data_IF_789160455375
#
_entry.id   IF_789160455375
#
_cell.length_a   1.000
_cell.length_b   1.000
_cell.length_c   1.000
_cell.angle_alpha   90.00
_cell.angle_beta   90.00
_cell.angle_gamma   90.00
#
_symmetry.space_group_name_H-M   'P 1'
#
loop_
_entity.id
_entity.type
_entity.pdbx_description
1 polymer ?
#
# COMPACT_ATOMS: atom_id res chain seq x y z
N UNK A 1 51.99 -14.55 185.46
CA UNK A 1 52.49 -13.62 184.37
C UNK A 1 53.10 -14.64 183.26
N UNK A 2 53.73 -15.85 183.23
CA UNK A 2 54.58 -16.76 182.70
C UNK A 2 53.42 -17.45 181.10
N UNK A 3 52.34 -17.55 182.32
CA UNK A 3 51.32 -18.76 181.85
C UNK A 3 50.42 -17.67 180.23
N UNK A 4 49.62 -16.56 180.98
CA UNK A 4 49.31 -15.48 180.27
C UNK A 4 50.00 -14.96 178.77
N UNK A 5 51.54 -15.06 179.07
CA UNK A 5 52.15 -14.52 177.35
C UNK A 5 52.17 -15.75 176.69
N UNK A 6 52.37 -16.68 177.34
CA UNK A 6 52.13 -18.38 176.17
C UNK A 6 51.01 -18.44 175.45
N UNK A 7 49.73 -17.98 176.22
CA UNK A 7 48.41 -17.91 175.67
C UNK A 7 48.15 -16.92 174.81
N UNK A 8 48.65 -15.55 174.95
CA UNK A 8 48.97 -14.77 174.06
C UNK A 8 49.54 -15.23 172.44
N UNK A 9 50.72 -15.96 173.17
CA UNK A 9 51.87 -16.32 171.63
C UNK A 9 50.55 -17.45 170.78
N UNK A 10 50.06 -18.18 171.88
CA UNK A 10 49.30 -19.17 170.61
C UNK A 10 47.98 -18.69 169.90
N UNK A 11 47.63 -17.68 170.75
CA UNK A 11 46.27 -16.92 170.12
C UNK A 11 46.86 -15.85 168.95
N UNK A 12 48.07 -15.40 169.00
CA UNK A 12 48.18 -14.88 167.71
C UNK A 12 48.82 -15.75 166.67
N UNK A 13 48.98 -16.81 166.84
CA UNK A 13 49.52 -17.88 165.51
C UNK A 13 48.19 -18.39 165.35
N UNK A 14 47.02 -18.45 166.21
CA UNK A 14 45.51 -18.83 165.56
C UNK A 14 45.03 -17.67 164.82
N UNK A 15 45.72 -16.58 165.38
CA UNK A 15 44.82 -15.57 164.34
C UNK A 15 45.27 -15.88 163.09
N UNK A 16 46.85 -15.50 162.82
CA UNK A 16 47.25 -14.89 161.99
C UNK A 16 46.96 -16.59 160.71
N UNK A 17 46.92 -17.71 161.25
CA UNK A 17 46.02 -18.71 160.59
C UNK A 17 45.03 -18.44 160.14
N UNK A 18 43.53 -18.21 160.89
CA UNK A 18 42.40 -17.44 160.43
C UNK A 18 42.29 -16.48 159.35
N UNK A 19 43.31 -15.63 159.61
CA UNK A 19 43.70 -14.84 158.88
C UNK A 19 43.61 -14.91 157.48
N UNK A 20 45.31 -15.36 156.96
CA UNK A 20 45.34 -16.23 156.24
C UNK A 20 44.56 -16.88 155.22
N UNK A 21 43.78 -18.11 156.46
CA UNK A 21 42.39 -18.35 155.57
C UNK A 21 41.44 -17.72 155.05
N UNK A 22 41.15 -16.40 155.88
CA UNK A 22 40.05 -15.32 155.22
C UNK A 22 40.67 -14.60 154.06
N UNK A 23 42.01 -14.28 154.39
CA UNK A 23 42.32 -13.81 152.50
C UNK A 23 41.84 -14.74 151.37
N UNK A 24 42.43 -16.03 151.52
CA UNK A 24 42.02 -16.99 150.57
C UNK A 24 40.77 -17.25 150.28
N UNK A 25 40.07 -17.49 151.25
CA UNK A 25 38.51 -16.97 150.80
C UNK A 25 37.96 -15.44 150.21
N UNK A 26 38.42 -14.51 150.38
CA UNK A 26 38.31 -13.23 149.88
C UNK A 26 38.83 -13.36 148.70
N UNK A 27 39.96 -13.80 148.44
CA UNK A 27 40.44 -14.00 146.99
C UNK A 27 40.13 -14.64 146.62
N UNK A 28 38.84 -15.93 146.48
CA UNK A 28 38.13 -16.63 146.00
C UNK A 28 37.07 -15.98 145.66
N UNK A 29 36.42 -15.30 146.41
CA UNK A 29 35.11 -14.57 146.36
C UNK A 29 35.56 -13.76 145.66
N UNK A 30 36.84 -12.66 145.54
CA UNK A 30 36.87 -11.45 144.27
C UNK A 30 37.15 -12.34 142.72
N UNK A 31 37.71 -12.86 142.76
CA UNK A 31 37.59 -14.12 141.40
C UNK A 31 36.26 -14.68 140.87
N UNK A 32 35.31 -14.76 141.93
CA UNK A 32 34.39 -15.45 141.37
C UNK A 32 33.49 -13.60 140.96
N UNK A 33 33.76 -12.84 141.73
CA UNK A 33 32.77 -11.57 141.33
C UNK A 33 33.37 -10.86 140.14
N UNK A 34 34.83 -11.13 139.89
CA UNK A 34 35.80 -10.80 138.36
C UNK A 34 34.98 -11.79 137.33
N UNK A 35 34.58 -13.29 137.54
CA UNK A 35 34.54 -13.45 136.51
C UNK A 35 32.77 -13.82 136.45
N UNK A 36 31.72 -13.35 137.15
CA UNK A 36 30.62 -12.88 137.26
C UNK A 36 30.26 -11.64 136.04
N UNK A 37 31.17 -10.21 136.68
CA UNK A 37 31.57 -9.27 136.08
C UNK A 37 31.75 -9.48 134.18
N UNK A 38 33.04 -10.55 133.80
CA UNK A 38 33.50 -10.35 132.79
C UNK A 38 32.13 -11.40 132.15
N UNK A 39 31.36 -12.17 132.49
CA UNK A 39 30.45 -13.03 132.02
C UNK A 39 29.16 -11.98 131.28
N UNK A 40 29.03 -11.17 132.80
CA UNK A 40 27.93 -9.94 132.13
C UNK A 40 28.49 -9.15 131.06
N UNK A 41 29.59 -8.66 130.97
CA UNK A 41 30.43 -7.64 130.08
C UNK A 41 30.08 -8.55 128.72
N UNK A 42 30.90 -9.86 128.93
CA UNK A 42 30.63 -10.42 127.41
C UNK A 42 29.14 -10.59 127.07
N UNK A 43 28.34 -10.96 127.69
CA UNK A 43 27.06 -11.47 127.51
C UNK A 43 26.30 -9.77 126.60
N UNK A 44 26.40 -8.63 127.20
CA UNK A 44 26.39 -7.11 126.62
C UNK A 44 26.74 -7.31 125.31
N UNK A 45 27.84 -7.60 125.22
CA UNK A 45 28.64 -7.26 123.52
C UNK A 45 27.92 -8.24 122.65
N UNK A 46 27.96 -9.37 122.81
CA UNK A 46 27.08 -10.08 122.36
C UNK A 46 25.92 -9.61 121.93
N UNK A 47 24.90 -9.03 122.83
CA UNK A 47 23.89 -8.33 122.55
C UNK A 47 23.73 -7.01 121.59
N UNK A 48 25.05 -6.51 122.27
CA UNK A 48 25.22 -4.92 121.47
C UNK A 48 25.28 -5.62 119.97
N UNK A 49 26.67 -6.37 119.71
CA UNK A 49 26.91 -7.01 118.22
C UNK A 49 26.12 -7.66 117.67
N UNK A 50 25.02 -8.70 117.83
CA UNK A 50 23.30 -9.27 117.66
C UNK A 50 22.59 -7.70 117.21
N UNK A 51 22.84 -7.15 117.92
CA UNK A 51 21.78 -5.73 117.44
C UNK A 51 22.55 -5.33 116.52
N UNK A 52 23.77 -4.43 116.49
CA UNK A 52 24.33 -3.91 115.17
C UNK A 52 24.46 -4.83 114.00
N UNK A 53 24.10 -6.46 113.88
CA UNK A 53 24.24 -7.49 112.77
C UNK A 53 22.77 -7.42 112.21
N UNK A 54 21.85 -6.86 113.54
CA UNK A 54 20.69 -7.02 112.75
C UNK A 54 20.16 -5.82 111.88
N UNK A 55 20.45 -4.45 112.31
CA UNK A 55 20.39 -3.63 112.10
C UNK A 55 20.80 -3.59 110.26
N UNK A 56 22.35 -4.13 110.15
CA UNK A 56 23.20 -4.37 109.26
C UNK A 56 22.26 -5.04 107.93
N UNK A 57 22.05 -5.90 108.61
CA UNK A 57 20.91 -7.35 107.96
C UNK A 57 19.78 -6.01 107.47
N UNK A 58 19.13 -5.95 107.68
CA UNK A 58 17.90 -5.12 107.52
C UNK A 58 17.78 -3.96 106.39
N UNK A 59 19.36 -3.19 107.00
CA UNK A 59 19.72 -1.82 105.58
C UNK A 59 20.20 -2.46 104.52
N UNK A 60 20.57 -3.66 104.57
CA UNK A 60 21.29 -3.81 103.76
C UNK A 60 19.72 -4.72 102.75
N UNK A 61 18.58 -5.32 103.46
CA UNK A 61 17.65 -5.78 102.47
C UNK A 61 16.73 -4.83 102.05
N UNK A 62 16.47 -3.33 102.48
CA UNK A 62 16.10 -2.17 102.09
C UNK A 62 16.82 -1.81 101.21
N UNK A 63 18.09 -1.62 101.01
CA UNK A 63 19.01 -1.74 100.08
C UNK A 63 19.18 -2.48 98.61
N UNK A 64 18.72 -3.91 98.82
CA UNK A 64 18.63 -4.63 97.83
C UNK A 64 17.00 -4.51 97.00
N UNK A 65 16.28 -4.09 98.22
CA UNK A 65 15.00 -3.91 97.40
C UNK A 65 15.01 -2.57 96.42
N UNK A 66 15.32 -1.02 97.20
CA UNK A 66 15.59 -0.14 96.34
C UNK A 66 15.87 -0.23 94.81
N UNK A 67 17.09 -1.24 95.07
CA UNK A 67 17.95 -1.87 93.74
C UNK A 67 17.25 -2.31 92.74
N UNK A 68 16.63 -2.81 93.68
CA UNK A 68 15.39 -3.83 92.64
C UNK A 68 14.37 -3.52 91.52
N UNK A 69 13.90 -2.26 92.50
CA UNK A 69 12.73 -1.30 92.16
C UNK A 69 13.51 -0.44 90.87
N UNK A 70 14.20 0.21 91.32
CA UNK A 70 15.12 0.85 90.48
C UNK A 70 15.71 0.27 88.97
N UNK A 71 16.47 -0.95 89.26
CA UNK A 71 16.26 -1.92 87.43
C UNK A 71 14.93 -2.40 87.04
N UNK A 72 13.82 -2.74 88.02
CA UNK A 72 12.44 -2.28 87.41
C UNK A 72 12.38 -1.63 85.92
N UNK A 73 12.10 0.09 86.89
CA UNK A 73 11.78 1.43 86.21
C UNK A 73 12.47 0.99 85.31
N UNK A 74 13.81 1.39 85.46
CA UNK A 74 15.07 0.94 84.02
C UNK A 74 14.37 0.26 82.91
N UNK A 75 13.97 -1.08 83.22
CA UNK A 75 13.69 -2.08 82.75
C UNK A 75 12.39 -1.58 81.74
N UNK A 76 11.23 -1.51 82.44
CA UNK A 76 10.19 -0.42 81.77
C UNK A 76 10.22 0.48 81.30
N UNK A 77 10.99 1.15 81.41
CA UNK A 77 11.57 2.53 80.43
C UNK A 77 12.00 2.62 79.74
N UNK A 78 12.81 1.24 79.39
CA UNK A 78 13.64 0.68 78.20
C UNK A 78 12.14 0.30 77.13
N UNK A 79 11.54 -0.67 77.84
CA UNK A 79 10.29 -1.44 76.86
C UNK A 79 9.82 -0.65 76.51
N UNK A 80 9.29 0.39 77.34
CA UNK A 80 8.14 1.55 76.72
C UNK A 80 8.93 2.01 75.49
N UNK A 81 10.21 2.64 75.27
CA UNK A 81 10.82 3.50 74.61
C UNK A 81 10.81 2.27 73.86
N UNK A 82 11.20 1.26 73.47
CA UNK A 82 11.07 0.64 72.59
C UNK A 82 10.06 0.24 71.30
N UNK A 83 8.65 0.12 72.72
CA UNK A 83 7.14 0.06 72.13
C UNK A 83 6.88 2.00 71.45
N UNK A 84 7.47 2.26 71.76
CA UNK A 84 6.84 4.11 71.10
C UNK A 84 7.72 4.15 70.08
N UNK A 85 8.95 3.71 69.83
CA UNK A 85 9.95 4.16 68.58
C UNK A 85 9.04 2.64 67.63
N UNK A 86 8.78 1.76 67.90
CA UNK A 86 7.98 0.52 66.99
C UNK A 86 6.64 1.23 66.56
N UNK A 87 5.78 1.79 67.53
CA UNK A 87 4.12 2.35 67.14
C UNK A 87 4.58 3.56 66.20
N UNK A 88 5.39 4.30 66.35
CA UNK A 88 6.13 5.24 65.47
C UNK A 88 6.71 4.63 64.22
N UNK A 89 7.10 3.77 64.24
CA UNK A 89 7.88 3.33 62.63
C UNK A 89 6.63 2.65 62.18
N UNK A 90 5.70 2.18 62.33
CA UNK A 90 4.33 1.55 61.95
C UNK A 90 3.40 2.90 61.40
N UNK A 91 3.29 3.61 62.06
CA UNK A 91 2.22 4.78 61.58
C UNK A 91 2.89 5.71 60.48
N UNK A 92 4.56 5.51 60.66
CA UNK A 92 5.28 6.35 59.54
C UNK A 92 4.95 5.86 58.15
N UNK A 93 4.84 4.35 58.18
CA UNK A 93 5.11 3.51 57.18
C UNK A 93 3.75 3.16 56.63
N UNK A 94 2.54 3.14 57.91
CA UNK A 94 1.15 3.42 57.19
C UNK A 94 1.14 5.09 56.17
N UNK A 95 1.37 6.29 56.60
CA UNK A 95 1.23 7.20 56.01
C UNK A 95 2.02 7.56 54.56
N UNK A 96 3.75 6.82 54.72
CA UNK A 96 3.65 6.59 53.17
C UNK A 96 3.39 5.62 52.27
N UNK A 97 2.49 5.13 52.87
CA UNK A 97 1.66 3.93 52.38
C UNK A 97 0.30 4.75 51.58
N UNK A 98 -0.23 5.35 52.59
CA UNK A 98 -1.85 6.19 52.14
C UNK A 98 -1.50 7.28 51.25
N UNK A 99 -0.18 7.64 51.58
CA UNK A 99 0.68 8.95 50.61
C UNK A 99 1.00 8.92 49.15
N UNK A 100 1.70 7.22 49.23
CA UNK A 100 1.91 6.86 48.02
C UNK A 100 0.60 6.15 46.93
N UNK A 101 0.21 5.81 47.65
CA UNK A 101 -1.47 5.38 46.92
C UNK A 101 -2.12 6.75 46.46
N UNK A 102 -2.60 7.45 47.41
CA UNK A 102 -2.83 9.08 46.64
C UNK A 102 -2.13 9.17 45.67
N UNK A 103 -0.94 9.29 45.79
CA UNK A 103 -0.16 9.98 44.57
C UNK A 103 0.37 8.85 43.26
N UNK A 104 -0.14 7.70 43.30
CA UNK A 104 -0.22 6.79 42.27
C UNK A 104 -1.49 7.19 41.38
N UNK A 105 -2.92 7.28 42.23
CA UNK A 105 -4.19 7.53 42.29
C UNK A 105 -3.78 8.95 41.32
N UNK A 106 -3.87 9.71 42.05
CA UNK A 106 -3.66 11.49 41.12
C UNK A 106 -3.03 11.42 39.66
N UNK A 107 -1.71 10.61 39.84
CA UNK A 107 -1.25 10.35 38.60
C UNK A 107 -1.69 9.55 37.54
N UNK A 108 -2.57 8.49 38.02
CA UNK A 108 -3.63 7.80 36.89
C UNK A 108 -4.81 8.44 36.23
N UNK A 109 -5.18 9.37 37.29
CA UNK A 109 -6.48 10.42 36.99
C UNK A 109 -5.67 11.37 35.82
N UNK A 110 -4.29 12.25 35.91
CA UNK A 110 -3.93 13.33 35.67
C UNK A 110 -3.59 12.37 33.61
N UNK A 111 -3.40 11.21 33.87
CA UNK A 111 -3.05 10.20 32.56
C UNK A 111 -4.35 9.98 31.70
N UNK A 112 -5.17 9.96 32.36
CA UNK A 112 -6.39 9.64 32.28
C UNK A 112 -7.09 10.82 31.27
N UNK A 113 -7.38 11.82 31.99
CA UNK A 113 -7.91 13.08 31.84
C UNK A 113 -6.58 13.30 30.22
N UNK A 114 -5.18 13.67 30.63
CA UNK A 114 -4.85 14.39 29.15
C UNK A 114 -5.00 13.51 28.56
N UNK A 115 -5.07 11.87 28.33
CA UNK A 115 -5.55 11.07 27.25
C UNK A 115 -7.02 11.24 26.37
N UNK A 116 -7.95 11.64 27.43
CA UNK A 116 -8.94 12.07 27.09
C UNK A 116 -9.53 12.91 26.23
N UNK A 117 -8.37 14.60 26.74
CA UNK A 117 -8.27 15.47 26.15
C UNK A 117 -7.57 15.69 24.75
N UNK A 118 -6.44 14.88 24.79
CA UNK A 118 -5.80 14.40 23.33
C UNK A 118 -6.83 13.96 22.26
N UNK A 119 -7.77 12.98 22.93
CA UNK A 119 -8.81 12.24 21.98
C UNK A 119 -9.69 13.12 21.61
N UNK A 120 -10.31 14.24 22.44
CA UNK A 120 -10.89 15.38 21.73
C UNK A 120 -10.34 15.88 21.17
N UNK A 121 -9.29 16.42 20.95
CA UNK A 121 -8.24 16.96 20.42
C UNK A 121 -8.49 16.79 18.43
N UNK A 122 -7.77 15.12 19.05
CA UNK A 122 -8.13 14.22 17.45
C UNK A 122 -9.34 14.58 16.61
N UNK A 123 -10.36 14.59 17.51
CA UNK A 123 -11.53 13.77 16.84
C UNK A 123 -12.07 15.50 16.20
N UNK A 124 -11.51 16.73 16.93
CA UNK A 124 -11.60 17.99 16.43
C UNK A 124 -10.95 18.17 14.98
N UNK A 125 -9.64 17.43 14.97
CA UNK A 125 -8.60 17.96 14.03
C UNK A 125 -9.13 16.93 12.79
N UNK A 126 -9.97 15.99 13.06
CA UNK A 126 -10.18 15.30 12.15
C UNK A 126 -12.02 15.75 11.34
N UNK A 127 -12.55 16.61 12.01
CA UNK A 127 -13.93 17.56 11.71
C UNK A 127 -13.23 18.56 10.98
N UNK A 128 -11.96 19.28 11.31
CA UNK A 128 -12.12 20.64 10.40
C UNK A 128 -10.83 20.09 9.15
N UNK A 129 -10.39 18.65 9.20
CA UNK A 129 -9.98 18.13 8.20
C UNK A 129 -11.21 17.18 6.97
N UNK A 130 -11.99 17.24 7.75
CA UNK A 130 -13.11 17.07 6.66
C UNK A 130 -13.98 18.13 6.56
N UNK A 131 -13.77 19.11 7.05
CA UNK A 131 -14.73 20.34 6.56
C UNK A 131 -13.41 20.83 5.12
N UNK A 132 -11.95 21.12 5.78
CA UNK A 132 -11.00 21.78 4.76
C UNK A 132 -11.36 21.00 3.59
N UNK A 133 -11.30 19.27 3.38
CA UNK A 133 -11.48 18.18 2.08
C UNK A 133 -12.43 18.47 1.41
N UNK A 134 -13.65 19.57 1.58
CA UNK A 134 -14.72 19.73 0.61
C UNK A 134 -14.53 20.55 -0.14
N UNK A 135 -14.49 21.00 -1.33
CA UNK A 135 -13.64 21.86 -2.56
C UNK A 135 -14.31 22.80 -2.51
N UNK A 136 -14.08 23.89 -2.27
CA UNK A 136 -14.64 25.38 -2.42
C UNK A 136 -15.04 24.75 -4.02
N UNK A 137 -16.42 25.09 -4.38
CA UNK A 137 -16.13 25.29 -5.73
C UNK A 137 -16.65 26.66 -6.12
N UNK A 138 -15.48 27.48 -6.55
CA UNK A 138 -15.74 28.54 -6.81
C UNK A 138 -16.09 29.11 -8.58
N UNK A 139 -17.61 28.46 -8.86
CA UNK A 139 -18.31 28.90 -10.70
C UNK A 139 -17.82 30.26 -10.49
N UNK A 140 -17.02 31.11 -10.98
CA UNK A 140 -17.28 32.33 -11.77
C UNK A 140 -18.39 32.48 -12.40
N UNK A 141 -19.39 32.79 -12.48
CA UNK A 141 -20.23 32.93 -13.34
C UNK A 141 -19.65 33.69 -14.73
N UNK A 142 -19.57 33.54 -15.93
CA UNK A 142 -18.71 34.10 -17.17
C UNK A 142 -20.00 34.29 -17.86
N UNK A 143 -20.02 35.85 -17.95
CA UNK A 143 -21.29 36.45 -18.62
C UNK A 143 -20.71 36.49 -20.17
N UNK A 144 -21.39 35.61 -21.26
CA UNK A 144 -20.49 35.67 -22.17
C UNK A 144 -21.01 36.84 -23.16
N UNK A 145 -21.85 37.59 -22.71
CA UNK A 145 -22.22 39.24 -23.06
C UNK A 145 -20.73 40.23 -23.04
N UNK A 146 -19.80 40.41 -21.80
CA UNK A 146 -19.33 41.03 -21.26
C UNK A 146 -18.22 40.82 -22.33
N UNK A 147 -17.37 41.83 -22.65
CA UNK A 147 -16.43 42.18 -23.38
C UNK A 147 -14.93 41.50 -22.33
N UNK A 148 -14.24 40.96 -23.04
CA UNK A 148 -13.01 40.45 -22.19
C UNK A 148 -12.24 41.05 -21.41
N UNK A 149 -12.51 42.64 -21.46
CA UNK A 149 -11.92 43.75 -20.86
C UNK A 149 -10.25 43.86 -20.65
N UNK A 150 -9.80 43.39 -21.82
CA UNK A 150 -8.26 43.52 -21.96
C UNK A 150 -7.96 44.65 -22.31
N UNK A 151 -8.36 45.60 -23.00
CA UNK A 151 -8.13 47.28 -23.35
C UNK A 151 -7.62 47.29 -24.81
N UNK A 152 -8.04 46.04 -25.76
CA UNK A 152 -7.47 46.26 -26.87
C UNK A 152 -8.75 46.48 -27.98
N UNK A 153 -8.05 47.83 -29.41
CA UNK A 153 -9.07 48.07 -30.02
C UNK A 153 -9.65 47.19 -30.79
N UNK A 154 -11.29 46.57 -30.37
CA UNK A 154 -11.76 46.22 -31.17
C UNK A 154 -12.05 44.75 -30.42
N UNK A 155 -12.13 44.80 -29.11
CA UNK A 155 -12.87 43.62 -28.01
C UNK A 155 -14.10 43.61 -28.73
N UNK A 156 -14.69 42.16 -28.59
CA UNK A 156 -16.26 41.99 -28.95
C UNK A 156 -16.48 41.05 -27.90
N UNK A 157 -17.67 40.34 -27.17
CA UNK A 157 -18.43 39.31 -26.90
C UNK A 157 -18.08 38.12 -27.41
N UNK A 158 -18.19 37.35 -26.55
CA UNK A 158 -18.12 35.77 -27.39
C UNK A 158 -19.58 35.68 -28.39
N UNK A 159 -20.79 36.12 -27.94
CA UNK A 159 -21.60 36.36 -28.72
C UNK A 159 -21.78 37.06 -29.85
N UNK A 160 -21.35 38.09 -29.63
CA UNK A 160 -20.93 39.32 -30.93
C UNK A 160 -19.82 38.42 -31.95
N UNK A 161 -19.14 37.86 -31.35
CA UNK A 161 -18.11 36.66 -32.48
C UNK A 161 -18.90 35.64 -33.22
N UNK A 162 -19.61 34.76 -32.79
CA UNK A 162 -20.53 34.13 -32.90
C UNK A 162 -21.44 34.54 -33.89
N UNK A 163 -22.27 35.31 -33.74
CA UNK A 163 -23.13 36.39 -35.04
C UNK A 163 -21.62 36.33 -36.31
N UNK A 164 -20.87 37.43 -36.15
CA UNK A 164 -20.21 37.57 -37.18
C UNK A 164 -19.31 36.50 -37.73
N UNK A 165 -19.15 35.27 -37.29
CA UNK A 165 -19.03 33.89 -37.99
C UNK A 165 -20.23 33.27 -38.76
N UNK A 166 -21.16 33.62 -37.99
CA UNK A 166 -22.02 32.81 -38.78
C UNK A 166 -22.60 33.97 -39.89
N UNK A 167 -22.83 35.30 -39.74
CA UNK A 167 -22.90 35.91 -41.38
C UNK A 167 -21.64 35.54 -42.62
N UNK A 168 -20.12 35.48 -42.08
CA UNK A 168 -19.16 34.85 -42.89
C UNK A 168 -19.47 33.88 -43.09
N UNK A 169 -20.38 33.02 -42.39
CA UNK A 169 -20.22 31.50 -43.45
C UNK A 169 -21.20 31.47 -43.88
N UNK A 170 -22.48 32.20 -44.35
CA UNK A 170 -23.18 32.56 -44.71
C UNK A 170 -22.65 32.86 -46.20
N UNK A 171 -22.11 34.33 -46.42
CA UNK A 171 -21.50 34.91 -47.66
C UNK A 171 -20.73 33.92 -48.03
N UNK A 172 -19.96 33.26 -47.56
CA UNK A 172 -19.01 32.24 -48.27
C UNK A 172 -19.93 30.81 -49.45
N UNK A 173 -20.91 30.73 -48.38
CA UNK A 173 -21.83 29.83 -49.21
C UNK A 173 -22.39 30.12 -50.06
N UNK A 174 -23.15 31.34 -50.11
CA UNK A 174 -23.65 32.27 -51.19
C UNK A 174 -22.50 32.53 -52.77
N UNK A 175 -21.23 32.89 -52.42
CA UNK A 175 -20.43 32.70 -52.86
C UNK A 175 -19.76 31.16 -53.96
N UNK A 176 -19.69 30.43 -53.35
CA UNK A 176 -19.67 29.26 -53.48
C UNK A 176 -20.94 28.88 -54.62
N UNK A 177 -22.31 28.95 -53.89
CA UNK A 177 -23.63 28.71 -54.73
C UNK A 177 -23.50 29.54 -56.49
N UNK A 178 -23.06 30.62 -56.10
CA UNK A 178 -22.57 31.56 -57.44
C UNK A 178 -21.56 31.06 -58.00
N UNK A 179 -20.81 30.78 -57.80
CA UNK A 179 -19.38 29.52 -58.42
C UNK A 179 -20.39 28.36 -58.92
N UNK A 180 -20.80 27.97 -58.63
CA UNK A 180 -21.53 26.58 -58.94
C UNK A 180 -22.46 26.69 -60.16
N UNK A 181 -23.50 28.31 -59.98
CA UNK A 181 -24.21 28.69 -61.37
C UNK A 181 -23.29 28.45 -62.28
N UNK A 182 -22.58 29.51 -62.11
CA UNK A 182 -21.77 29.90 -63.26
C UNK A 182 -21.08 28.59 -63.88
N UNK A 183 -20.58 27.95 -63.12
CA UNK A 183 -20.29 26.70 -63.80
C UNK A 183 -21.45 25.89 -64.44
N UNK A 184 -22.21 25.94 -64.36
CA UNK A 184 -23.29 25.17 -64.67
C UNK A 184 -23.96 25.86 -66.39
N UNK A 185 -23.64 27.21 -66.07
CA UNK A 185 -24.24 27.71 -67.09
C UNK A 185 -23.06 28.05 -68.23
N UNK A 186 -22.30 27.60 -67.96
CA UNK A 186 -20.99 27.71 -68.84
C UNK A 186 -20.80 26.22 -69.38
N UNK A 187 -21.44 25.69 -68.59
CA UNK A 187 -21.37 23.79 -69.56
C UNK A 187 -22.43 24.08 -70.30
N UNK A 188 -23.83 24.34 -69.99
CA UNK A 188 -25.19 24.93 -70.86
C UNK A 188 -24.77 25.19 -72.12
N UNK A 189 -23.83 26.19 -72.45
CA UNK A 189 -23.72 27.08 -73.19
C UNK A 189 -22.66 25.90 -73.84
N UNK A 190 -21.68 25.65 -73.52
CA UNK A 190 -21.11 24.69 -73.96
C UNK A 190 -21.62 23.90 -74.36
N UNK A 191 -22.46 22.93 -74.08
CA UNK A 191 -23.10 21.84 -74.65
C UNK A 191 -24.10 22.24 -75.54
N UNK A 192 -24.70 23.16 -75.55
CA UNK A 192 -25.29 23.90 -76.44
C UNK A 192 -24.56 24.11 -78.03
N UNK A 193 -23.20 25.00 -78.04
CA UNK A 193 -22.38 25.10 -78.71
C UNK A 193 -21.64 23.69 -79.69
N UNK A 194 -22.02 22.72 -78.75
CA UNK A 194 -21.50 21.31 -79.14
C UNK A 194 -22.57 20.53 -80.13
N UNK A 195 -23.88 20.93 -79.74
CA UNK A 195 -25.12 20.68 -80.31
C UNK A 195 -25.24 21.31 -81.92
N UNK A 196 -24.96 22.51 -81.89
CA UNK A 196 -25.08 23.62 -82.67
C UNK A 196 -24.16 22.73 -84.16
N UNK A 197 -22.94 22.49 -83.58
CA UNK A 197 -21.87 21.82 -84.61
C UNK A 197 -21.99 20.49 -84.59
N UNK A 198 -22.69 19.73 -83.80
CA UNK A 198 -23.42 18.19 -84.24
C UNK A 198 -24.65 18.36 -85.22
N UNK A 199 -25.35 19.18 -85.77
CA UNK A 199 -26.02 19.53 -86.73
C UNK A 199 -25.84 20.65 -87.64
N UNK A 200 -24.68 20.86 -87.75
CA UNK A 200 -24.01 21.56 -88.62
C UNK A 200 -23.14 20.49 -89.65
N UNK A 201 -22.31 19.61 -88.93
CA UNK A 201 -22.26 18.30 -89.49
C UNK A 201 -23.17 17.66 -89.79
N UNK A 202 -23.99 17.13 -89.49
CA UNK A 202 -25.28 16.67 -90.05
C UNK A 202 -25.96 17.05 -91.14
N UNK A 203 -25.84 18.43 -91.16
CA UNK A 203 -26.20 19.43 -92.86
C UNK A 203 -25.14 18.73 -93.55
N UNK A 204 -24.10 19.12 -93.33
CA UNK A 204 -23.25 18.67 -93.98
C UNK A 204 -22.97 17.12 -94.93
N UNK A 205 -23.39 16.25 -93.46
CA UNK A 205 -23.48 15.15 -94.13
C UNK A 205 -24.64 14.72 -95.23
N UNK A 206 -25.83 15.05 -94.61
CA UNK A 206 -27.26 14.83 -95.66
C UNK A 206 -26.80 15.80 -96.92
N UNK A 207 -25.79 17.05 -96.83
CA UNK A 207 -25.81 17.49 -98.35
C UNK A 207 -24.92 16.67 -99.75
N UNK A 208 -23.85 16.19 -98.39
CA UNK A 208 -22.98 15.00 -99.15
C UNK A 208 -23.48 13.88 -99.51
N UNK A 209 -24.08 13.20 -98.56
CA UNK A 209 -25.01 11.91 -98.85
C UNK A 209 -26.00 12.44 -100.04
N UNK A 210 -26.57 13.26 -100.37
CA UNK A 210 -27.77 13.94 -101.20
C UNK A 210 -27.17 14.19 -102.61
N UNK A 211 -25.81 14.48 -102.22
CA UNK A 211 -24.90 14.82 -103.73
C UNK A 211 -24.04 13.49 -103.90
N UNK A 212 -23.67 12.29 -102.99
CA UNK A 212 -23.75 11.07 -103.58
C UNK A 212 -24.68 10.28 -104.25
N UNK A 213 -26.02 10.30 -103.61
CA UNK A 213 -27.18 10.11 -104.47
C UNK A 213 -27.29 9.94 -105.67
N UNK A 214 -27.49 11.44 -106.02
CA UNK A 214 -27.24 12.08 -107.17
C UNK A 214 -26.41 11.61 -108.61
N UNK A 215 -25.23 11.15 -107.73
CA UNK A 215 -24.31 10.52 -108.34
C UNK A 215 -24.71 9.12 -109.02
N UNK A 216 -24.83 8.69 -107.83
CA UNK A 216 -25.79 7.00 -108.31
C UNK A 216 -26.35 6.97 -109.17
N UNK A 217 -27.41 7.62 -109.05
CA UNK A 217 -28.59 7.49 -110.40
C UNK A 217 -28.12 7.96 -111.26
N UNK A 218 -27.24 8.95 -112.20
CA UNK A 218 -26.11 9.36 -112.74
C UNK A 218 -25.43 8.11 -113.29
N UNK A 219 -25.03 7.37 -112.56
CA UNK A 219 -24.02 6.05 -112.94
C UNK A 219 -25.65 5.24 -113.51
N UNK A 220 -26.51 4.97 -112.95
CA UNK A 220 -27.53 4.19 -113.29
C UNK A 220 -28.10 4.64 -115.08
N UNK A 221 -27.95 5.73 -114.85
CA UNK A 221 -28.52 6.55 -116.25
C UNK A 221 -27.34 6.50 -117.41
N UNK A 222 -25.83 5.80 -116.89
CA UNK A 222 -25.11 6.06 -117.83
C UNK A 222 -24.75 4.45 -118.53
N UNK A 223 -25.55 3.63 -117.27
CA UNK A 223 -25.45 1.84 -117.46
C UNK A 223 -25.42 1.45 -119.56
N UNK A 224 -26.55 2.30 -119.96
CA UNK A 224 -27.01 1.86 -121.43
C UNK A 224 -25.46 2.33 -121.97
N UNK A 225 -25.18 3.10 -121.74
CA UNK A 225 -23.98 3.72 -122.85
C UNK A 225 -22.90 3.10 -122.58
N UNK A 226 -22.16 2.51 -121.60
CA UNK A 226 -21.31 2.11 -121.06
C UNK A 226 -21.72 0.29 -121.88
N UNK A 227 -22.69 0.06 -121.94
CA UNK A 227 -22.99 -1.55 -122.78
C UNK A 227 -22.83 -1.04 -124.24
N UNK A 228 -22.60 -0.41 -124.66
CA UNK A 228 -22.47 -0.13 -125.90
C UNK A 228 -21.12 -0.30 -126.28
N UNK A 229 -20.34 0.49 -125.29
CA UNK A 229 -18.84 0.42 -125.79
C UNK A 229 -17.74 -0.62 -125.30
N UNK A 230 -18.60 -1.89 -124.71
CA UNK A 230 -17.89 -3.01 -124.91
C UNK A 230 -17.48 -4.05 -125.63
N UNK A 231 -18.23 -3.66 -127.25
CA UNK A 231 -18.10 -4.17 -128.49
C UNK A 231 -16.60 -4.21 -129.23
N UNK A 232 -15.90 -3.92 -128.94
CA UNK A 232 -14.65 -4.07 -129.19
C UNK A 232 -13.27 -4.18 -128.67
N UNK A 233 -12.56 -5.16 -128.34
CA UNK A 233 -11.42 -5.42 -127.92
C UNK A 233 -10.91 -6.71 -128.51
N UNK A 234 -10.90 -7.02 -129.43
CA UNK A 234 -10.06 -8.23 -129.87
C UNK A 234 -8.81 -8.91 -128.90
N UNK A 235 -8.22 -7.80 -128.40
CA UNK A 235 -6.88 -8.49 -127.14
C UNK A 235 -7.88 -8.71 -126.17
N UNK A 236 -8.94 -8.91 -125.69
CA UNK A 236 -9.77 -9.66 -124.74
C UNK A 236 -10.03 -11.10 -124.59
N UNK A 237 -10.18 -11.16 -126.27
CA UNK A 237 -10.16 -12.60 -126.54
C UNK A 237 -9.35 -13.52 -126.81
N UNK A 238 -8.18 -12.53 -126.99
CA UNK A 238 -6.61 -13.39 -126.93
C UNK A 238 -6.21 -13.59 -125.93
N UNK A 239 -6.58 -12.56 -124.30
CA UNK A 239 -6.41 -13.09 -123.33
C UNK A 239 -7.12 -13.89 -122.59
N UNK A 240 -8.46 -13.77 -122.56
CA UNK A 240 -9.28 -14.62 -122.47
C UNK A 240 -8.39 -16.34 -123.57
N UNK A 241 -8.37 -16.77 -124.39
CA UNK A 241 -7.81 -17.66 -124.98
C UNK A 241 -6.28 -18.01 -124.41
N UNK A 242 -6.21 -17.18 -124.00
CA UNK A 242 -4.23 -17.56 -123.14
C UNK A 242 -4.66 -18.25 -121.62
N UNK A 243 -5.38 -17.65 -121.43
CA UNK A 243 -5.92 -18.28 -119.87
C UNK A 243 -7.03 -19.41 -119.90
N UNK A 244 -7.54 -19.72 -120.49
CA UNK A 244 -7.74 -20.96 -120.88
C UNK A 244 -7.24 -21.65 -121.43
N UNK A 245 -6.01 -21.48 -122.16
CA UNK A 245 -4.95 -22.50 -122.14
C UNK A 245 -3.98 -23.24 -121.26
N UNK A 246 -3.78 -21.81 -120.32
CA UNK A 246 -3.29 -21.93 -118.66
C UNK A 246 -4.25 -22.50 -118.14
N UNK A 247 -5.49 -22.29 -118.05
CA UNK A 247 -6.14 -23.05 -117.26
C UNK A 247 -6.30 -24.97 -117.44
N UNK A 248 -6.78 -24.83 -118.66
CA UNK A 248 -5.81 -26.45 -119.55
C UNK A 248 -4.83 -27.18 -119.27
N UNK A 249 -3.41 -26.34 -118.99
CA UNK A 249 -1.91 -26.75 -118.39
C UNK A 249 -2.37 -26.84 -116.99
N UNK A 250 -3.20 -26.01 -116.33
CA UNK A 250 -3.41 -26.27 -114.85
C UNK A 250 -4.04 -27.41 -114.36
N UNK A 251 -5.13 -28.00 -115.14
CA UNK A 251 -6.18 -28.76 -115.13
C UNK A 251 -5.22 -30.24 -115.40
N UNK A 252 -4.01 -30.33 -116.75
CA UNK A 252 -3.56 -31.13 -117.07
C UNK A 252 -2.42 -31.83 -116.07
N UNK A 253 -2.02 -30.56 -115.58
CA UNK A 253 -0.55 -30.78 -114.24
C UNK A 253 -1.67 -31.22 -112.96
N UNK A 254 -2.70 -30.55 -112.63
CA UNK A 254 -3.33 -31.28 -111.58
C UNK A 254 -4.54 -32.78 -111.68
N UNK A 255 -4.76 -33.06 -112.65
CA UNK A 255 -4.74 -34.56 -113.44
C UNK A 255 -3.82 -35.30 -112.83
N UNK A 256 -2.40 -34.69 -113.19
CA UNK A 256 -1.28 -35.74 -113.46
C UNK A 256 -0.90 -35.76 -112.01
N UNK A 257 -1.26 -34.35 -110.71
CA UNK A 257 -1.00 -34.71 -109.60
C UNK A 257 -1.94 -36.04 -108.66
N UNK A 258 -3.28 -35.74 -109.41
CA UNK A 258 -4.06 -36.65 -109.20
C UNK A 258 -3.98 -37.96 -109.03
N UNK A 259 -3.60 -38.02 -110.42
CA UNK A 259 -3.38 -39.56 -110.76
C UNK A 259 -2.04 -40.22 -109.58
N UNK A 260 -1.05 -39.35 -109.52
CA UNK A 260 -0.18 -39.71 -108.64
C UNK A 260 -0.15 -39.87 -107.16
N UNK A 261 -1.72 -38.98 -106.79
CA UNK A 261 -2.25 -39.17 -105.37
C UNK A 261 -3.52 -40.72 -105.61
N UNK A 262 -3.37 -41.18 -106.22
CA UNK A 262 -3.95 -42.22 -106.23
C UNK A 262 -3.27 -43.31 -106.61
N UNK A 263 -2.17 -43.19 -107.32
CA UNK A 263 -1.03 -44.45 -107.05
C UNK A 263 -0.72 -44.50 -105.59
N UNK A 264 -0.72 -43.54 -104.72
CA UNK A 264 0.23 -43.57 -103.89
C UNK A 264 -0.97 -43.99 -102.74
N UNK A 265 -2.07 -43.81 -102.96
CA UNK A 265 -3.21 -44.04 -102.16
C UNK A 265 -3.41 -45.83 -102.33
N UNK A 266 -3.85 -46.28 -103.72
CA UNK A 266 -3.69 -47.68 -103.60
C UNK A 266 -2.94 -48.16 -103.26
N UNK A 267 -1.60 -47.92 -103.17
CA UNK A 267 -0.36 -48.39 -102.65
C UNK A 267 -0.54 -48.53 -100.91
N UNK A 268 -0.99 -47.48 -100.67
CA UNK A 268 -1.03 -47.71 -98.54
C UNK A 268 -2.54 -48.54 -98.38
N UNK A 269 -3.40 -48.47 -99.13
CA UNK A 269 -4.89 -49.54 -99.13
C UNK A 269 -4.18 -50.82 -99.16
N UNK A 270 -3.05 -51.69 -100.11
CA UNK A 270 -2.45 -52.76 -100.11
C UNK A 270 -1.40 -53.36 -99.07
N UNK A 271 -0.83 -52.01 -98.39
CA UNK A 271 0.10 -52.00 -97.13
C UNK A 271 -0.89 -52.64 -95.96
N UNK A 272 -1.70 -51.84 -95.96
CA UNK A 272 -3.11 -52.22 -94.45
C UNK A 272 -3.91 -53.44 -94.85
N UNK A 273 -3.85 -54.00 -95.42
CA UNK A 273 -4.59 -55.68 -95.84
C UNK A 273 -3.43 -56.39 -95.09
N UNK A 274 -1.86 -56.17 -94.99
CA UNK A 274 -1.09 -57.14 -94.46
C UNK A 274 -0.70 -57.47 -92.94
N UNK A 275 -1.06 -56.21 -92.23
CA UNK A 275 -0.42 -55.89 -90.88
C UNK A 275 -1.72 -56.45 -90.10
N UNK A 276 -3.26 -57.00 -90.53
CA UNK A 276 -4.11 -57.69 -89.45
C UNK A 276 -3.53 -59.56 -89.37
N UNK A 277 -1.98 -59.67 -89.21
CA UNK A 277 -1.48 -60.58 -88.15
C UNK A 277 -0.10 -59.89 -87.31
N UNK A 278 -0.39 -60.19 -86.01
CA UNK A 278 0.33 -59.93 -84.84
C UNK A 278 -0.12 -58.69 -84.40
N UNK A 279 -0.82 -58.79 -83.24
CA UNK A 279 -0.37 -58.60 -81.33
C UNK A 279 -0.82 -56.80 -81.21
N UNK A 280 -1.70 -57.03 -80.24
CA UNK A 280 -2.14 -56.43 -78.56
C UNK A 280 -0.78 -56.62 -77.60
N UNK A 281 -0.70 -56.02 -76.77
CA UNK A 281 -1.10 -54.81 -75.66
C UNK A 281 0.14 -54.49 -75.01
N UNK A 282 -0.31 -53.00 -74.18
CA UNK A 282 0.72 -53.02 -72.96
C UNK A 282 0.38 -51.62 -72.33
N UNK A 283 -0.08 -51.32 -71.20
CA UNK A 283 -0.81 -50.18 -70.74
C UNK A 283 -0.03 -49.72 -69.49
N UNK A 284 -0.38 -48.68 -68.65
CA UNK A 284 -0.44 -47.84 -66.64
C UNK A 284 -0.66 -46.49 -67.44
N UNK A 285 -1.32 -45.56 -66.83
CA UNK A 285 -1.56 -45.79 -65.68
C UNK A 285 -1.86 -44.31 -64.79
N UNK A 286 -2.43 -43.53 -64.19
CA UNK A 286 -3.13 -43.05 -63.00
C UNK A 286 -2.36 -42.25 -62.48
N UNK A 287 -2.63 -40.95 -62.00
CA UNK A 287 -3.50 -40.14 -60.91
C UNK A 287 -3.35 -38.62 -61.13
N UNK A 288 -4.84 -38.01 -60.76
CA UNK A 288 -5.54 -37.43 -59.99
C UNK A 288 -4.14 -36.55 -58.67
N UNK A 289 -4.47 -35.16 -58.48
CA UNK A 289 -5.95 -34.01 -58.34
C UNK A 289 -5.64 -32.82 -58.49
N UNK A 290 -6.85 -31.97 -58.37
CA UNK A 290 -6.36 -30.33 -57.84
C UNK A 290 -6.65 -30.07 -56.61
N UNK A 291 -6.51 -28.78 -56.42
CA UNK A 291 -7.02 -27.80 -55.18
C UNK A 291 -6.08 -27.58 -54.13
N UNK A 292 -5.64 -26.28 -53.41
CA UNK A 292 -6.32 -25.69 -52.73
C UNK A 292 -5.52 -24.05 -52.61
#
# INVERSE_FOLDING_TARGET
MRELDLQRQLADVERRRLEGQLSHEEAVLARHRLLQENQRKAQLKKEETAEMMRRYAELRLEEEKGMKELVEVVAEGHKNSKEAKAKLKEYKQRIVQEVSEQSRELLRQALEEAQAELSRKFELIRQIRALESVPVIRHRFVDLTEAGGHALLGEMSVVELRERLALLKEAARREQEERRDRILEEKQVREQLLLEQLDHIALHRAVLGRAAALRQEEKKARAPALRARAIQDERVSELQRKLEEKRQQRQRQSESLKMKAEKSTARSLKAWSVKKVTHTPGPGARTLQPNS
#
